data_IF_751199190159
#
_entry.id   IF_751199190159
#
_cell.length_a   1.000
_cell.length_b   1.000
_cell.length_c   1.000
_cell.angle_alpha   90.00
_cell.angle_beta   90.00
_cell.angle_gamma   90.00
#
_symmetry.space_group_name_H-M   'P 1'
#
loop_
_entity.id
_entity.type
_entity.pdbx_description
1 polymer ?
#
# COMPACT_ATOMS: atom_id res chain seq x y z
N UNK A 1 14.96 33.34 -37.51
CA UNK A 1 15.57 32.17 -37.11
C UNK A 1 15.41 31.92 -35.73
N UNK A 2 15.31 33.11 -34.54
CA UNK A 2 14.86 33.49 -32.96
C UNK A 2 13.20 33.33 -32.91
N UNK A 3 12.65 32.96 -33.64
CA UNK A 3 10.83 32.55 -33.34
C UNK A 3 11.01 31.38 -33.22
N UNK A 4 11.59 30.42 -34.01
CA UNK A 4 11.57 28.82 -34.30
C UNK A 4 12.51 28.07 -33.41
N UNK A 5 13.22 28.88 -32.50
CA UNK A 5 13.52 28.46 -31.78
C UNK A 5 13.02 28.85 -30.29
N UNK A 6 12.47 29.37 -30.33
CA UNK A 6 11.47 29.84 -29.06
C UNK A 6 10.14 28.90 -29.18
N UNK A 7 9.88 28.27 -30.48
CA UNK A 7 8.84 27.35 -30.58
C UNK A 7 9.27 25.84 -29.90
N UNK A 8 10.20 25.42 -30.68
CA UNK A 8 11.08 24.48 -30.28
C UNK A 8 11.31 24.38 -28.48
N UNK A 9 11.99 25.25 -27.73
CA UNK A 9 12.01 25.13 -26.33
C UNK A 9 10.67 25.21 -25.67
N UNK A 10 9.97 25.79 -26.14
CA UNK A 10 8.59 25.97 -25.29
C UNK A 10 7.89 24.28 -25.53
N UNK A 11 7.87 23.68 -26.40
CA UNK A 11 7.51 21.78 -26.49
C UNK A 11 8.37 21.52 -25.84
N UNK A 12 9.78 21.23 -26.04
CA UNK A 12 10.52 20.25 -25.30
C UNK A 12 10.57 20.95 -23.32
N UNK A 13 9.92 22.24 -22.73
CA UNK A 13 9.47 22.38 -21.40
C UNK A 13 7.99 21.84 -21.23
N UNK A 14 7.18 21.52 -22.06
CA UNK A 14 6.24 20.98 -21.91
C UNK A 14 6.53 19.39 -21.65
N UNK A 15 6.81 19.07 -22.77
CA UNK A 15 7.30 17.67 -22.49
C UNK A 15 7.57 17.10 -21.19
N UNK A 16 8.74 17.65 -20.91
CA UNK A 16 9.63 17.33 -19.49
C UNK A 16 8.54 17.27 -18.48
N UNK A 17 7.96 18.93 -18.61
CA UNK A 17 6.76 18.59 -17.08
C UNK A 17 5.85 18.07 -17.11
N UNK A 18 5.28 16.93 -17.88
CA UNK A 18 4.34 16.18 -18.33
C UNK A 18 4.97 14.70 -17.96
N UNK A 19 6.14 14.70 -17.41
CA UNK A 19 6.64 13.16 -17.80
C UNK A 19 6.71 13.20 -16.15
N UNK A 20 6.82 13.71 -14.98
CA UNK A 20 6.61 13.94 -13.77
C UNK A 20 5.54 13.04 -13.05
N UNK A 21 4.48 13.39 -13.73
CA UNK A 21 3.29 12.84 -13.27
C UNK A 21 2.79 11.54 -13.34
N UNK A 22 3.73 10.52 -14.31
CA UNK A 22 3.53 9.15 -14.46
C UNK A 22 4.75 8.45 -14.23
N UNK A 23 5.65 9.18 -12.64
CA UNK A 23 6.13 8.58 -12.14
C UNK A 23 5.72 7.76 -10.73
N UNK A 24 4.15 8.07 -10.54
CA UNK A 24 4.11 7.90 -9.01
C UNK A 24 3.15 7.29 -8.91
N UNK A 25 3.64 5.77 -8.95
CA UNK A 25 2.57 4.49 -8.50
C UNK A 25 2.20 4.73 -7.39
N UNK A 26 1.36 4.81 -6.67
CA UNK A 26 0.60 4.84 -5.48
C UNK A 26 -0.32 3.72 -5.12
N UNK A 27 -0.12 3.40 -4.03
CA UNK A 27 -0.90 1.90 -3.73
C UNK A 27 -1.95 2.86 -2.75
N UNK A 28 -3.36 2.68 -2.88
CA UNK A 28 -4.05 2.80 -2.40
C UNK A 28 -4.62 1.79 -1.30
N UNK A 29 -4.80 2.12 -0.31
CA UNK A 29 -5.35 1.55 0.90
C UNK A 29 -6.46 0.39 0.67
N UNK A 30 -7.12 0.86 -0.28
CA UNK A 30 -8.78 -0.82 -1.00
C UNK A 30 -8.09 -1.47 -1.77
N UNK A 31 -6.39 -1.06 -2.10
CA UNK A 31 -6.15 -2.23 -3.37
C UNK A 31 -4.89 -3.20 -2.28
N UNK A 32 -4.55 -2.86 -1.36
CA UNK A 32 -3.83 -3.19 -0.35
C UNK A 32 -4.97 -4.14 0.75
N UNK A 33 -6.08 -3.83 1.15
CA UNK A 33 -7.39 -4.26 1.90
C UNK A 33 -7.64 -5.21 1.04
N UNK A 34 -7.92 -5.54 -0.25
CA UNK A 34 -8.48 -6.73 -1.03
C UNK A 34 -7.25 -7.75 -1.24
N UNK A 35 -5.89 -7.48 -1.47
CA UNK A 35 -4.73 -8.00 -1.62
C UNK A 35 -4.45 -8.82 -0.52
N UNK A 36 -4.96 -8.48 1.09
CA UNK A 36 -4.66 -8.95 2.50
C UNK A 36 -5.94 -10.21 2.14
N UNK A 37 -6.96 -9.59 2.14
CA UNK A 37 -7.84 -10.58 2.44
C UNK A 37 -8.36 -11.56 1.26
N UNK A 38 -7.43 -11.39 0.01
CA UNK A 38 -7.70 -12.39 -0.65
C UNK A 38 -6.38 -13.29 -0.64
N UNK A 39 -5.68 -12.82 -0.23
CA UNK A 39 -3.94 -13.54 -0.36
C UNK A 39 -2.97 -13.88 0.69
N UNK A 40 -3.77 -13.07 2.01
CA UNK A 40 -3.60 -13.77 3.52
C UNK A 40 -4.17 -14.29 4.47
N UNK A 41 -4.19 -15.61 4.81
CA UNK A 41 -5.34 -16.13 5.28
C UNK A 41 -4.27 -16.95 6.81
N UNK A 42 -3.91 -16.15 7.76
CA UNK A 42 -3.53 -16.15 8.69
C UNK A 42 -3.61 -17.53 9.86
N UNK A 43 -3.42 -18.46 9.77
CA UNK A 43 -3.83 -19.43 10.86
C UNK A 43 -2.54 -19.98 11.75
N UNK A 44 -2.81 -19.35 13.06
CA UNK A 44 -1.41 -19.73 14.07
C UNK A 44 -1.86 -20.56 15.52
N UNK A 45 -1.06 -21.98 15.63
CA UNK A 45 -1.33 -22.26 16.82
C UNK A 45 -0.55 -21.63 17.66
N UNK A 46 -1.12 -20.71 18.99
CA UNK A 46 -0.43 -20.76 20.04
C UNK A 46 -0.30 -21.79 21.46
N UNK A 47 0.33 -21.81 22.03
CA UNK A 47 -0.18 -22.99 23.25
C UNK A 47 1.50 -22.65 23.93
N UNK A 48 0.95 -22.72 25.37
CA UNK A 48 1.24 -22.49 26.85
C UNK A 48 1.79 -24.42 27.00
N UNK A 49 2.85 -24.45 27.37
CA UNK A 49 3.33 -25.97 27.29
C UNK A 49 2.77 -26.25 28.74
N UNK A 50 1.99 -27.49 29.33
CA UNK A 50 0.80 -27.77 30.48
C UNK A 50 -0.50 -27.12 30.94
N UNK A 51 -0.62 -26.05 30.36
CA UNK A 51 -1.59 -25.12 30.02
C UNK A 51 -2.93 -25.12 29.43
N UNK A 52 -2.21 -24.42 28.30
CA UNK A 52 -3.70 -24.02 27.18
C UNK A 52 -2.63 -24.44 25.77
N UNK A 53 -3.69 -24.76 24.71
CA UNK A 53 -3.78 -24.30 22.90
C UNK A 53 -4.74 -23.80 22.21
N UNK A 54 -3.93 -22.90 21.87
CA UNK A 54 -5.59 -21.97 21.14
C UNK A 54 -5.21 -21.99 19.88
N UNK A 55 -6.08 -22.05 18.59
CA UNK A 55 -5.73 -21.78 17.61
C UNK A 55 -6.22 -20.12 17.07
N UNK A 56 -5.58 -19.52 16.78
CA UNK A 56 -5.88 -18.25 16.48
C UNK A 56 -6.29 -18.14 14.84
N UNK A 57 -7.18 -17.81 14.25
CA UNK A 57 -7.69 -17.57 12.54
C UNK A 57 -7.67 -15.98 12.62
N UNK A 58 -7.25 -15.27 11.79
CA UNK A 58 -7.29 -13.67 11.59
C UNK A 58 -8.01 -13.92 10.35
N UNK A 59 -9.01 -12.86 10.36
CA UNK A 59 -9.95 -12.58 9.43
C UNK A 59 -9.96 -10.88 9.05
N UNK A 60 -10.27 -10.90 7.88
CA UNK A 60 -10.76 -8.99 7.93
C UNK A 60 -9.89 -8.40 7.99
N UNK A 61 -8.74 -8.48 7.38
CA UNK A 61 -7.91 -7.37 7.59
C UNK A 61 -7.95 -6.45 6.70
N UNK A 62 -7.92 -5.30 7.60
CA UNK A 62 -7.64 -3.86 7.16
C UNK A 62 -6.56 -3.41 7.31
N UNK A 63 -5.89 -2.26 6.66
CA UNK A 63 -4.49 -1.63 6.16
C UNK A 63 -5.29 0.32 6.74
N UNK A 64 -4.54 0.84 7.82
CA UNK A 64 -4.14 2.22 7.24
C UNK A 64 -2.50 2.22 7.51
N UNK A 65 -2.38 3.71 6.22
CA UNK A 65 -1.01 4.07 6.03
C UNK A 65 -1.11 5.05 6.31
N UNK A 66 0.21 5.16 7.16
CA UNK A 66 0.72 7.17 7.37
C UNK A 66 0.15 7.22 8.59
N UNK A 67 -0.71 7.12 8.89
CA UNK A 67 -1.84 7.75 10.28
C UNK A 67 -1.32 7.86 11.52
N UNK A 68 -0.80 6.81 12.49
CA UNK A 68 0.18 7.27 13.58
C UNK A 68 1.19 6.98 13.19
N UNK A 69 2.00 6.83 12.14
CA UNK A 69 3.19 6.55 12.34
C UNK A 69 3.57 7.21 10.55
N UNK A 70 4.03 7.77 9.42
CA UNK A 70 4.47 8.32 8.46
C UNK A 70 5.02 7.10 7.57
N UNK A 71 5.52 6.38 8.57
CA UNK A 71 6.46 5.48 7.75
C UNK A 71 6.00 3.93 7.74
N UNK A 72 4.89 3.71 8.40
CA UNK A 72 4.36 2.43 8.96
C UNK A 72 2.58 2.31 8.74
N UNK A 73 2.62 0.96 7.92
CA UNK A 73 1.18 0.54 8.25
C UNK A 73 0.80 -0.23 9.40
N UNK A 74 -0.33 0.17 9.96
CA UNK A 74 -0.93 -0.41 10.67
C UNK A 74 -1.73 -1.23 10.19
N UNK A 75 -2.05 -2.83 10.45
CA UNK A 75 -3.11 -4.13 10.15
C UNK A 75 -4.20 -3.71 11.43
N UNK A 76 -5.37 -3.55 11.42
CA UNK A 76 -6.41 -4.47 12.16
C UNK A 76 -7.57 -5.69 11.45
N UNK A 77 -7.55 -6.41 12.42
CA UNK A 77 -8.41 -7.62 11.87
C UNK A 77 -9.19 -8.56 12.89
N UNK A 78 -10.50 -9.16 12.84
CA UNK A 78 -11.04 -9.72 13.42
C UNK A 78 -10.20 -11.55 13.65
N UNK A 79 -10.14 -11.49 15.28
CA UNK A 79 -9.35 -13.15 15.47
C UNK A 79 -10.39 -13.73 15.74
N UNK A 80 -10.41 -15.04 15.48
CA UNK A 80 -10.95 -16.21 15.80
C UNK A 80 -10.29 -16.94 16.49
N UNK A 81 -10.43 -17.30 18.06
CA UNK A 81 -9.86 -18.30 18.60
C UNK A 81 -10.65 -19.88 19.03
#
# INVERSE_FOLDING_TARGET
>A
MRQFLLGVVLVLVGLVSGCDQFKEFSINEGLLNEYLLKRVHYQKQISLAGAAKANITLGDLTSQVGRKDPEKIELSSQAKI
#
